data_IF_989093604992
#
_entry.id   IF_989093604992
#
_cell.length_a   1.000
_cell.length_b   1.000
_cell.length_c   1.000
_cell.angle_alpha   90.00
_cell.angle_beta   90.00
_cell.angle_gamma   90.00
#
_symmetry.space_group_name_H-M   'P 1'
#
loop_
_entity.id
_entity.type
_entity.pdbx_description
1 polymer ?
#
# COMPACT_ATOMS: atom_id res chain seq x y z
N UNK A 1 23.21 45.37 -7.06
CA UNK A 1 22.15 44.92 -6.69
C UNK A 1 22.01 43.24 -7.38
N UNK A 2 22.12 42.29 -7.21
CA UNK A 2 22.06 41.22 -7.74
C UNK A 2 20.75 40.42 -6.95
N UNK A 3 19.74 40.60 -8.62
CA UNK A 3 18.47 40.12 -7.99
C UNK A 3 18.24 38.48 -8.06
N UNK A 4 18.37 37.52 -6.84
CA UNK A 4 18.21 36.73 -7.25
C UNK A 4 16.72 35.96 -7.96
N UNK A 5 16.70 35.34 -8.99
CA UNK A 5 15.29 34.72 -9.63
C UNK A 5 15.49 33.61 -8.94
N UNK A 6 14.08 33.13 -8.24
CA UNK A 6 13.12 32.35 -7.49
C UNK A 6 13.44 31.43 -8.46
N UNK A 7 13.55 30.14 -8.17
CA UNK A 7 13.88 29.02 -9.49
C UNK A 7 12.39 28.45 -8.50
N UNK A 8 11.22 28.30 -10.05
CA UNK A 8 10.00 27.77 -9.47
C UNK A 8 9.99 26.10 -9.13
N UNK A 9 9.91 25.84 -7.80
CA UNK A 9 9.71 24.52 -7.26
C UNK A 9 8.56 23.62 -7.98
N UNK A 10 9.34 22.41 -8.73
CA UNK A 10 8.27 21.53 -9.25
C UNK A 10 7.11 21.31 -8.80
N UNK A 11 6.00 22.15 -8.93
CA UNK A 11 4.40 21.77 -8.77
C UNK A 11 4.23 19.71 -8.30
N UNK A 12 3.68 19.60 -7.60
CA UNK A 12 3.32 18.07 -7.24
C UNK A 12 2.44 17.66 -8.40
N UNK A 13 2.67 17.29 -9.36
CA UNK A 13 1.73 16.51 -10.23
C UNK A 13 1.01 15.75 -9.18
N UNK A 14 -0.38 16.43 -9.03
CA UNK A 14 -1.50 15.59 -8.37
C UNK A 14 -2.23 15.11 -10.29
N UNK A 15 -1.55 13.92 -10.60
CA UNK A 15 -2.68 13.19 -11.34
C UNK A 15 -3.25 12.05 -10.68
N UNK A 16 -4.53 12.96 -9.91
CA UNK A 16 -5.22 12.14 -9.04
C UNK A 16 -6.55 10.98 -9.64
N UNK A 17 -5.81 10.11 -10.08
CA UNK A 17 -6.30 9.13 -11.03
C UNK A 17 -5.76 7.78 -9.88
N UNK A 18 -6.48 7.53 -8.26
CA UNK A 18 -5.60 6.45 -7.53
C UNK A 18 -6.67 5.77 -7.70
N UNK A 19 -6.25 4.50 -7.84
CA UNK A 19 -7.39 3.14 -7.67
C UNK A 19 -7.68 2.95 -6.38
N UNK A 20 -9.56 2.69 -6.03
CA UNK A 20 -9.74 3.09 -4.63
C UNK A 20 -9.63 1.10 -4.58
N UNK A 21 -8.76 0.92 -3.50
CA UNK A 21 -8.89 -0.20 -3.19
C UNK A 21 -8.98 -0.14 -1.60
N UNK A 22 -10.63 -1.79 -2.04
CA UNK A 22 -10.82 -2.15 -0.02
C UNK A 22 -9.80 -3.15 -0.18
N UNK A 23 -9.75 -3.30 1.04
CA UNK A 23 -9.08 -3.81 1.88
C UNK A 23 -9.48 -5.04 2.30
N UNK A 24 -9.28 -6.37 1.87
CA UNK A 24 -9.65 -7.23 2.58
C UNK A 24 -9.43 -7.92 3.88
N UNK A 25 -8.59 -7.33 4.72
CA UNK A 25 -8.00 -7.81 5.62
C UNK A 25 -8.76 -6.85 6.93
N UNK A 26 -8.82 -5.61 6.24
CA UNK A 26 -9.07 -4.12 7.28
C UNK A 26 -10.62 -3.59 7.07
N UNK A 27 -11.23 -3.54 5.73
CA UNK A 27 -12.32 -3.13 5.15
C UNK A 27 -12.06 -1.81 4.70
N UNK A 28 -10.74 -1.47 5.43
CA UNK A 28 -10.49 0.32 5.06
C UNK A 28 -10.53 0.13 3.39
N UNK A 29 -11.33 1.51 2.68
CA UNK A 29 -10.56 2.22 1.91
C UNK A 29 -9.68 2.88 1.34
N UNK A 30 -9.03 3.19 0.52
CA UNK A 30 -7.60 3.98 0.58
C UNK A 30 -7.54 3.71 -1.19
N UNK A 31 -6.88 5.24 -1.28
CA UNK A 31 -6.57 5.12 -2.67
C UNK A 31 -5.23 5.10 -2.74
N UNK A 32 -4.76 4.06 -4.26
CA UNK A 32 -3.88 3.86 -4.59
C UNK A 32 -3.18 4.03 -5.47
N UNK A 33 -1.92 4.70 -5.98
CA UNK A 33 -1.31 4.77 -7.18
C UNK A 33 -0.87 3.51 -8.54
N UNK A 34 -1.57 2.19 -7.88
CA UNK A 34 -1.79 1.08 -8.45
C UNK A 34 -2.26 0.08 -7.98
N UNK A 35 -3.15 -0.60 -8.49
CA UNK A 35 -4.29 -1.75 -7.91
C UNK A 35 -3.74 -2.32 -7.38
N UNK A 36 -4.20 -2.73 -6.06
CA UNK A 36 -4.07 -3.77 -4.76
C UNK A 36 -5.39 -3.96 -4.35
N UNK A 37 -5.10 -5.55 -3.21
CA UNK A 37 -6.03 -6.11 -2.41
C UNK A 37 -5.98 -5.65 -1.50
N UNK A 38 -4.68 -4.84 -0.97
CA UNK A 38 -4.67 -4.93 0.44
C UNK A 38 -4.11 -2.99 0.53
N UNK A 39 -4.71 -2.45 1.53
CA UNK A 39 -4.68 -0.48 1.79
C UNK A 39 -3.29 -0.67 2.06
N UNK A 40 -2.51 -1.48 2.68
CA UNK A 40 -0.99 -1.38 2.68
C UNK A 40 -0.35 -2.50 2.88
N UNK A 41 1.08 -2.75 2.86
CA UNK A 41 1.79 -4.18 2.85
C UNK A 41 1.57 -4.62 4.38
N UNK A 42 1.19 -3.36 5.56
CA UNK A 42 1.10 -4.62 6.55
C UNK A 42 -0.08 -5.43 7.06
N UNK A 43 -1.22 -4.97 5.94
CA UNK A 43 -2.67 -5.98 5.57
C UNK A 43 -1.94 -6.87 5.14
N UNK A 44 -1.38 -6.74 3.96
CA UNK A 44 -0.51 -7.61 3.16
C UNK A 44 0.20 -9.23 3.81
N UNK A 45 0.56 -8.83 5.29
CA UNK A 45 1.93 -9.76 5.60
C UNK A 45 0.62 -10.05 6.38
N UNK A 46 0.40 -9.17 7.46
CA UNK A 46 -0.96 -9.99 8.42
C UNK A 46 -1.69 -11.16 7.97
N UNK A 47 -2.29 -11.19 6.48
CA UNK A 47 -3.19 -11.51 5.77
C UNK A 47 -1.98 -13.16 5.44
N UNK A 48 -0.80 -12.48 4.79
CA UNK A 48 0.11 -13.81 4.54
C UNK A 48 0.41 -14.97 5.50
N UNK A 49 0.51 -14.00 7.31
CA UNK A 49 1.02 -14.60 8.14
C UNK A 49 0.30 -15.33 8.84
N UNK A 50 -1.86 -15.61 8.66
CA UNK A 50 -2.64 -15.81 8.99
C UNK A 50 -3.04 -17.11 7.76
N UNK A 51 -2.56 -17.20 6.74
CA UNK A 51 -2.67 -18.45 5.96
C UNK A 51 -1.36 -19.22 6.08
N UNK A 52 -0.20 -18.70 6.67
CA UNK A 52 0.86 -19.24 6.99
C UNK A 52 0.76 -20.10 8.28
N UNK A 53 0.27 -19.46 9.03
CA UNK A 53 -0.08 -20.09 10.39
C UNK A 53 -0.38 -21.29 10.55
N UNK A 54 -1.93 -21.25 9.66
CA UNK A 54 -2.87 -22.31 9.23
C UNK A 54 -2.12 -23.76 8.68
N UNK A 55 -0.72 -23.06 8.09
CA UNK A 55 0.53 -24.31 7.51
C UNK A 55 0.83 -24.60 8.55
N UNK A 56 1.73 -24.11 9.66
CA UNK A 56 2.41 -24.50 10.69
C UNK A 56 1.44 -25.67 11.45
N UNK A 57 0.77 -25.62 11.58
CA UNK A 57 -0.64 -26.83 12.55
C UNK A 57 -0.79 -27.73 11.63
N UNK A 58 0.61 -28.19 10.81
CA UNK A 58 0.21 -29.62 9.63
C UNK A 58 1.34 -30.20 10.52
N UNK A 59 0.93 -31.19 11.09
CA UNK A 59 2.06 -32.22 11.91
C UNK A 59 2.68 -32.70 10.64
N UNK A 60 4.16 -32.55 10.46
CA UNK A 60 4.29 -33.34 9.50
C UNK A 60 4.92 -34.72 10.48
N UNK A 61 3.84 -35.64 10.66
CA UNK A 61 4.43 -36.87 10.78
C UNK A 61 5.35 -37.73 9.84
N UNK A 62 6.70 -37.50 10.07
CA UNK A 62 7.69 -38.23 9.49
C UNK A 62 8.25 -39.55 10.53
#
# INVERSE_FOLDING_TARGET
MVRYVEKPTPAAKTSTEGFKVTCDHCGETKTKKRPAKYCSDTCRNRAWKEKQGQKADVPTNI
#
